data_IF_688830895059
#
_entry.id   IF_688830895059
#
_cell.length_a   1.000
_cell.length_b   1.000
_cell.length_c   1.000
_cell.angle_alpha   90.00
_cell.angle_beta   90.00
_cell.angle_gamma   90.00
#
_symmetry.space_group_name_H-M   'P 1'
#
loop_
_entity.id
_entity.type
_entity.pdbx_description
1 polymer ?
#
# COMPACT_ATOMS: atom_id res chain seq x y z
N UNK A 1 26.73 -21.29 -18.81
CA UNK A 1 25.06 -20.44 -19.12
C UNK A 1 24.23 -20.97 -18.24
N UNK A 2 23.60 -20.43 -17.42
CA UNK A 2 21.97 -21.04 -17.09
C UNK A 2 21.31 -20.93 -18.78
N UNK A 3 20.87 -22.29 -18.59
CA UNK A 3 20.13 -22.86 -19.55
C UNK A 3 18.46 -22.46 -19.33
N UNK A 4 18.08 -21.22 -20.39
CA UNK A 4 16.82 -21.06 -19.76
C UNK A 4 15.70 -21.24 -20.86
N UNK A 5 14.42 -21.70 -20.70
CA UNK A 5 13.36 -21.02 -21.55
C UNK A 5 13.21 -19.47 -22.52
N UNK A 6 13.53 -19.89 -23.78
CA UNK A 6 13.25 -18.17 -24.46
C UNK A 6 11.60 -18.37 -25.37
N UNK A 7 11.20 -17.51 -24.81
CA UNK A 7 9.69 -17.46 -25.18
C UNK A 7 9.54 -16.15 -25.78
N UNK A 8 9.52 -16.25 -27.12
CA UNK A 8 9.06 -15.19 -28.21
C UNK A 8 8.03 -14.44 -27.82
N UNK A 9 7.33 -13.66 -28.25
CA UNK A 9 6.28 -12.80 -27.52
C UNK A 9 6.02 -11.51 -28.64
N UNK A 10 4.50 -11.24 -28.98
CA UNK A 10 4.50 -10.23 -29.59
C UNK A 10 4.32 -8.97 -28.50
N UNK A 11 4.85 -7.84 -29.07
CA UNK A 11 5.08 -6.84 -27.82
C UNK A 11 4.17 -5.55 -28.45
N UNK A 12 3.56 -5.51 -29.45
CA UNK A 12 1.77 -5.07 -30.08
C UNK A 12 0.91 -5.21 -29.29
N UNK A 13 0.60 -6.72 -28.56
CA UNK A 13 -0.60 -7.56 -28.63
C UNK A 13 -0.69 -7.10 -27.00
N UNK A 14 -1.53 -7.31 -26.49
CA UNK A 14 -2.07 -7.00 -24.67
C UNK A 14 -2.19 -8.41 -24.12
N UNK A 15 -2.82 -9.07 -25.27
CA UNK A 15 -2.94 -10.90 -24.79
C UNK A 15 -1.57 -11.51 -24.57
N UNK A 16 -0.61 -11.04 -25.39
CA UNK A 16 1.32 -11.64 -25.50
C UNK A 16 1.87 -11.07 -24.56
N UNK A 17 1.68 -9.40 -24.07
CA UNK A 17 2.34 -9.10 -22.74
C UNK A 17 1.51 -9.60 -21.80
N UNK A 18 0.13 -9.27 -21.32
CA UNK A 18 -0.64 -10.00 -20.47
C UNK A 18 0.22 -11.74 -19.60
N UNK A 19 0.14 -12.35 -20.72
CA UNK A 19 0.68 -13.91 -20.99
C UNK A 19 2.56 -13.72 -20.48
N UNK A 20 3.01 -12.65 -21.08
CA UNK A 20 5.12 -12.17 -20.20
C UNK A 20 4.39 -11.57 -18.72
N UNK A 21 3.40 -11.16 -18.18
CA UNK A 21 3.53 -10.61 -17.43
C UNK A 21 2.87 -11.75 -16.31
N UNK A 22 2.20 -12.48 -16.52
CA UNK A 22 2.02 -13.54 -15.55
C UNK A 22 3.32 -14.01 -15.34
N UNK A 23 3.89 -15.20 -16.82
CA UNK A 23 5.45 -16.02 -16.27
C UNK A 23 6.26 -14.75 -15.71
N UNK A 24 6.61 -13.27 -15.50
CA UNK A 24 7.22 -12.96 -14.72
C UNK A 24 6.67 -12.86 -13.14
N UNK A 25 5.35 -12.99 -12.86
CA UNK A 25 4.82 -12.93 -11.33
C UNK A 25 5.49 -14.76 -11.47
N UNK A 26 4.95 -15.65 -12.01
CA UNK A 26 5.41 -17.18 -11.67
C UNK A 26 6.34 -17.91 -11.29
N UNK A 27 7.50 -16.85 -12.21
CA UNK A 27 9.02 -17.55 -12.35
C UNK A 27 9.86 -16.96 -11.35
N UNK A 28 9.80 -17.02 -10.12
CA UNK A 28 10.66 -16.82 -8.77
C UNK A 28 12.12 -17.39 -9.19
N UNK A 29 12.29 -18.28 -9.52
CA UNK A 29 13.64 -18.66 -10.11
C UNK A 29 14.27 -18.41 -11.36
N UNK A 30 13.99 -17.51 -12.05
CA UNK A 30 14.22 -16.79 -13.06
C UNK A 30 14.69 -18.25 -14.32
N UNK A 31 13.82 -19.04 -14.49
CA UNK A 31 14.26 -20.04 -15.66
C UNK A 31 14.11 -19.46 -16.95
N UNK A 32 12.91 -18.52 -17.22
CA UNK A 32 12.27 -17.73 -18.40
C UNK A 32 13.00 -16.88 -18.86
N UNK A 33 13.38 -16.51 -19.87
CA UNK A 33 14.28 -15.47 -20.92
C UNK A 33 12.48 -15.16 -21.81
N UNK A 34 12.27 -14.03 -21.63
CA UNK A 34 11.07 -13.42 -22.33
C UNK A 34 12.05 -12.30 -23.42
N UNK A 35 11.59 -12.43 -24.91
CA UNK A 35 11.65 -11.71 -26.21
C UNK A 35 10.80 -11.24 -26.42
N UNK A 36 11.16 -10.04 -27.02
CA UNK A 36 9.99 -9.19 -28.09
C UNK A 36 10.24 -9.50 -29.37
N UNK A 37 9.57 -9.98 -30.20
CA UNK A 37 9.72 -10.26 -32.13
C UNK A 37 10.52 -9.50 -32.39
N UNK A 38 11.88 -9.50 -32.77
CA UNK A 38 13.04 -8.49 -33.36
C UNK A 38 13.64 -9.76 -34.39
N UNK A 39 13.44 -9.16 -35.58
CA UNK A 39 14.10 -9.50 -37.11
C UNK A 39 15.53 -10.00 -36.70
N UNK A 40 15.75 -8.68 -36.33
CA UNK A 40 17.90 -9.01 -35.88
C UNK A 40 18.01 -9.60 -34.79
N UNK A 41 17.56 -10.30 -34.01
CA UNK A 41 17.21 -10.91 -32.66
C UNK A 41 17.32 -12.88 -32.73
N UNK A 42 16.16 -12.69 -33.79
CA UNK A 42 15.33 -14.49 -33.46
C UNK A 42 16.40 -15.60 -34.02
N UNK A 43 17.46 -15.06 -35.04
CA UNK A 43 18.36 -15.89 -35.59
C UNK A 43 19.29 -16.45 -34.83
N UNK A 44 19.69 -15.21 -33.68
CA UNK A 44 21.03 -15.51 -32.81
C UNK A 44 19.96 -16.59 -31.36
N UNK A 45 18.85 -16.33 -31.53
CA UNK A 45 18.24 -17.19 -30.55
C UNK A 45 17.79 -18.55 -30.70
N UNK A 46 17.59 -18.75 -32.16
CA UNK A 46 17.49 -20.24 -32.87
C UNK A 46 17.46 -20.06 -34.32
N UNK A 47 18.20 -21.11 -35.39
CA UNK A 47 18.30 -21.34 -36.91
C UNK A 47 16.88 -21.18 -37.59
N UNK A 48 15.70 -21.82 -36.85
CA UNK A 48 14.45 -22.47 -37.51
C UNK A 48 13.44 -20.99 -37.23
N UNK A 49 13.45 -20.12 -36.18
CA UNK A 49 12.58 -19.14 -35.98
C UNK A 49 12.67 -18.24 -37.02
N UNK A 50 11.55 -17.98 -37.75
CA UNK A 50 11.07 -16.96 -38.68
C UNK A 50 10.00 -16.36 -37.94
N UNK A 51 10.37 -14.64 -38.59
CA UNK A 51 9.58 -13.74 -38.35
C UNK A 51 8.19 -13.80 -38.01
N UNK A 52 7.65 -14.56 -39.36
CA UNK A 52 5.78 -14.77 -39.89
C UNK A 52 5.18 -15.70 -39.19
N UNK A 53 6.32 -16.31 -38.73
CA UNK A 53 5.62 -17.70 -37.47
C UNK A 53 5.43 -17.35 -36.30
N UNK A 54 6.53 -16.38 -35.64
CA UNK A 54 6.50 -15.97 -34.29
C UNK A 54 5.26 -14.89 -34.78
N UNK A 55 4.79 -14.10 -35.50
CA UNK A 55 3.97 -13.24 -35.49
C UNK A 55 2.76 -14.27 -35.55
N UNK A 56 2.44 -15.47 -36.13
CA UNK A 56 1.11 -16.23 -35.96
C UNK A 56 0.92 -16.95 -34.31
N UNK A 57 2.11 -17.69 -33.63
CA UNK A 57 1.56 -18.10 -32.59
C UNK A 57 2.78 -17.82 -31.76
N UNK A 58 2.62 -18.09 -30.40
CA UNK A 58 3.57 -18.51 -29.12
C UNK A 58 4.71 -18.88 -29.79
N UNK A 59 5.91 -18.80 -29.87
CA UNK A 59 7.26 -19.87 -29.59
C UNK A 59 8.22 -19.86 -28.43
N UNK A 60 8.69 -21.10 -28.00
CA UNK A 60 9.12 -21.26 -26.98
C UNK A 60 10.15 -22.14 -27.41
N UNK A 61 11.60 -22.02 -27.25
CA UNK A 61 12.88 -22.42 -27.61
C UNK A 61 13.33 -23.06 -25.85
N UNK A 62 13.16 -24.06 -25.19
CA UNK A 62 13.71 -24.67 -24.22
C UNK A 62 14.89 -25.06 -23.94
N UNK A 63 15.90 -25.34 -23.12
CA UNK A 63 16.96 -25.37 -22.83
C UNK A 63 18.23 -26.44 -24.02
N UNK A 64 17.13 -27.19 -24.46
CA UNK A 64 17.69 -28.65 -25.17
C UNK A 64 17.20 -27.66 -26.94
N UNK A 65 17.17 -26.83 -26.87
CA UNK A 65 17.27 -26.05 -28.52
C UNK A 65 15.54 -26.99 -28.89
N UNK A 66 14.87 -27.67 -28.75
CA UNK A 66 13.54 -28.33 -29.10
C UNK A 66 12.89 -26.33 -29.20
N UNK A 67 11.85 -26.16 -30.13
CA UNK A 67 10.96 -25.14 -30.07
C UNK A 67 9.22 -26.12 -29.87
N UNK A 68 8.70 -25.55 -29.44
CA UNK A 68 7.08 -25.42 -29.08
C UNK A 68 6.65 -24.45 -29.16
N UNK A 69 5.73 -24.73 -29.78
CA UNK A 69 4.84 -23.56 -30.43
C UNK A 69 3.11 -23.91 -30.37
N UNK A 70 2.63 -22.61 -30.31
CA UNK A 70 1.29 -22.19 -30.14
C UNK A 70 1.03 -22.49 -28.47
N UNK A 71 -0.21 -23.64 -28.60
CA UNK A 71 -0.97 -24.16 -27.10
C UNK A 71 -0.35 -25.07 -26.78
N UNK A 72 1.24 -25.70 -27.54
CA UNK A 72 1.99 -26.72 -27.10
C UNK A 72 3.48 -25.95 -25.86
N UNK A 73 3.28 -24.77 -26.61
CA UNK A 73 4.37 -23.37 -25.94
C UNK A 73 3.86 -22.88 -24.72
N UNK A 74 2.20 -23.30 -24.37
CA UNK A 74 1.14 -22.48 -23.47
C UNK A 74 1.81 -24.02 -22.57
N UNK A 75 1.37 -25.19 -22.80
CA UNK A 75 1.02 -26.35 -21.98
C UNK A 75 2.51 -26.38 -21.28
N UNK A 76 3.76 -26.55 -21.94
CA UNK A 76 5.24 -26.26 -21.36
C UNK A 76 5.46 -25.43 -20.50
N UNK A 77 5.10 -23.91 -20.98
CA UNK A 77 5.15 -22.70 -19.72
C UNK A 77 4.63 -23.57 -18.32
N UNK A 78 2.90 -23.92 -18.57
CA UNK A 78 2.63 -23.66 -17.58
C UNK A 78 2.81 -24.84 -16.54
N UNK A 79 3.46 -26.00 -17.01
CA UNK A 79 3.93 -27.33 -16.26
C UNK A 79 5.41 -26.83 -15.66
N UNK A 80 5.64 -25.79 -16.01
CA UNK A 80 7.45 -25.16 -15.71
C UNK A 80 6.97 -24.70 -13.91
N UNK A 81 6.27 -24.49 -13.31
CA UNK A 81 5.84 -23.30 -12.33
C UNK A 81 4.92 -24.56 -11.30
N UNK A 82 5.33 -24.66 -9.98
CA UNK A 82 4.28 -25.19 -9.33
C UNK A 82 2.52 -24.87 -9.36
N UNK A 83 2.36 -23.63 -9.73
CA UNK A 83 1.04 -23.15 -9.11
C UNK A 83 -0.05 -23.19 -10.63
N UNK A 84 0.98 -23.23 -12.06
CA UNK A 84 0.19 -23.75 -12.90
C UNK A 84 0.35 -25.09 -13.56
N UNK A 85 1.11 -26.08 -12.50
CA UNK A 85 1.74 -27.20 -13.04
C UNK A 85 0.19 -28.29 -13.52
N UNK A 86 -0.58 -28.36 -13.15
CA UNK A 86 -1.71 -28.85 -12.54
C UNK A 86 -2.15 -28.50 -14.05
N UNK A 87 -3.05 -26.99 -14.40
CA UNK A 87 -3.44 -26.62 -15.40
C UNK A 87 -2.63 -27.30 -16.49
N UNK A 88 -1.21 -27.06 -16.88
CA UNK A 88 -0.70 -27.74 -17.96
C UNK A 88 -0.69 -29.11 -17.92
N UNK A 89 -0.66 -29.67 -17.05
CA UNK A 89 -0.68 -31.25 -16.90
C UNK A 89 -2.42 -31.48 -17.91
N UNK A 90 -3.52 -30.97 -16.98
CA UNK A 90 -4.60 -31.18 -17.73
C UNK A 90 -5.37 -31.05 -18.70
N UNK A 91 -4.36 -29.49 -19.31
CA UNK A 91 -4.69 -29.56 -20.46
C UNK A 91 -3.75 -29.82 -22.00
N UNK A 92 -2.74 -30.29 -21.58
CA UNK A 92 -2.12 -31.51 -22.30
C UNK A 92 -2.25 -32.66 -22.12
N UNK A 93 -3.26 -33.29 -21.20
CA UNK A 93 -3.84 -34.83 -21.87
C UNK A 93 -4.60 -35.13 -22.58
N UNK A 94 -4.46 -36.59 -23.08
CA UNK A 94 -4.87 -36.86 -24.57
C UNK A 94 -6.28 -36.30 -24.58
N UNK A 95 -7.13 -36.14 -25.97
CA UNK A 95 -8.30 -35.01 -25.73
C UNK A 95 -8.67 -33.85 -25.59
N UNK A 96 -8.37 -33.54 -24.28
CA UNK A 96 -8.17 -32.06 -23.80
C UNK A 96 -6.77 -31.59 -24.30
N UNK A 97 -5.33 -31.65 -25.34
CA UNK A 97 -5.34 -31.14 -25.68
C UNK A 97 -5.46 -30.76 -27.41
N UNK A 98 -6.43 -31.38 -28.03
CA UNK A 98 -6.96 -31.13 -29.16
C UNK A 98 -8.05 -29.53 -28.93
N UNK A 99 -8.81 -29.62 -27.74
CA UNK A 99 -9.53 -28.65 -27.54
C UNK A 99 -8.59 -27.55 -27.24
N UNK A 100 -7.63 -28.04 -25.98
CA UNK A 100 -6.53 -26.40 -25.68
C UNK A 100 -5.85 -26.11 -26.85
N UNK A 101 -5.42 -26.75 -28.19
CA UNK A 101 -5.25 -26.42 -29.88
C UNK A 101 -6.08 -25.14 -30.38
N UNK A 102 -7.62 -25.75 -30.15
CA UNK A 102 -8.26 -25.11 -31.26
C UNK A 102 -8.60 -23.97 -30.09
N UNK A 103 -8.79 -23.79 -28.85
CA UNK A 103 -8.87 -22.56 -28.07
C UNK A 103 -7.66 -21.60 -28.23
N UNK A 104 -6.19 -22.31 -28.12
CA UNK A 104 -5.67 -21.52 -28.41
C UNK A 104 -5.28 -20.68 -30.06
N UNK A 105 -5.90 -21.50 -30.89
CA UNK A 105 -5.67 -20.88 -31.78
C UNK A 105 -6.88 -19.83 -32.71
N UNK A 106 -7.93 -20.09 -31.75
CA UNK A 106 -8.59 -19.12 -31.63
C UNK A 106 -8.66 -18.01 -31.28
N UNK A 107 -7.98 -17.80 -30.18
CA UNK A 107 -7.07 -16.54 -29.09
C UNK A 107 -6.46 -16.13 -30.18
N UNK A 108 -5.22 -16.89 -30.79
CA UNK A 108 -4.22 -16.35 -31.66
C UNK A 108 -4.45 -15.57 -32.81
N UNK A 109 -5.93 -16.35 -33.46
CA UNK A 109 -6.09 -15.56 -34.38
C UNK A 109 -6.56 -14.21 -34.33
N UNK A 110 -7.39 -14.19 -33.01
CA UNK A 110 -8.32 -12.99 -33.01
C UNK A 110 -7.47 -11.81 -32.08
N UNK A 111 -6.24 -12.86 -31.49
CA UNK A 111 -5.64 -11.76 -30.15
C UNK A 111 -5.46 -10.10 -30.63
N UNK A 112 -5.42 -9.34 -31.40
CA UNK A 112 -6.01 -8.12 -32.23
C UNK A 112 -6.93 -7.47 -31.99
N UNK A 113 -7.90 -8.63 -31.91
CA UNK A 113 -9.48 -8.33 -31.73
C UNK A 113 -9.89 -8.76 -30.39
N UNK A 114 -8.98 -9.18 -29.38
CA UNK A 114 -9.05 -9.40 -28.14
C UNK A 114 -7.91 -8.41 -27.54
N UNK A 115 -7.26 -7.44 -27.90
CA UNK A 115 -6.76 -7.05 -27.46
C UNK A 115 -7.36 -5.57 -27.77
N UNK A 116 -7.41 -4.47 -26.30
CA UNK A 116 -7.51 -3.43 -26.42
C UNK A 116 -6.59 -2.27 -26.25
N UNK A 117 -6.02 -2.02 -27.36
CA UNK A 117 -4.71 -0.96 -27.24
C UNK A 117 -5.01 0.28 -26.59
N UNK A 118 -4.67 0.18 -24.92
CA UNK A 118 -4.56 0.69 -23.51
C UNK A 118 -2.72 0.70 -23.15
N UNK A 119 -2.70 2.13 -22.90
CA UNK A 119 -0.89 2.10 -23.13
C UNK A 119 0.37 2.52 -23.84
N UNK A 120 -0.37 2.81 -25.22
CA UNK A 120 0.39 3.25 -26.90
C UNK A 120 0.97 2.42 -27.00
N UNK A 121 0.97 0.59 -26.79
CA UNK A 121 1.45 -0.15 -27.44
C UNK A 121 1.16 -0.67 -29.22
N UNK A 122 -0.19 -0.11 -29.39
CA UNK A 122 -0.71 -0.11 -30.92
C UNK A 122 -0.20 0.98 -32.10
N UNK A 123 1.21 0.97 -32.56
CA UNK A 123 1.55 2.25 -32.81
C UNK A 123 0.90 1.98 -34.54
N UNK A 124 0.32 0.14 -34.88
CA UNK A 124 0.60 0.22 -36.25
C UNK A 124 -1.41 -0.04 -36.46
N UNK A 125 -2.01 -0.43 -35.48
CA UNK A 125 -3.44 -0.52 -35.77
C UNK A 125 -4.16 0.42 -35.50
N UNK A 126 -4.95 0.82 -36.41
CA UNK A 126 -6.88 1.45 -36.23
C UNK A 126 -7.84 0.99 -35.39
N UNK A 127 -7.43 1.32 -33.99
CA UNK A 127 -8.43 0.41 -32.95
C UNK A 127 -10.03 0.61 -33.92
N UNK A 128 -10.54 1.80 -34.33
CA UNK A 128 -12.13 2.13 -35.11
C UNK A 128 -12.33 1.01 -36.32
N UNK A 129 -11.20 0.84 -37.11
CA UNK A 129 -11.77 -0.51 -38.01
C UNK A 129 -11.74 -1.59 -37.26
N UNK A 130 -11.09 -2.14 -36.16
CA UNK A 130 -11.08 -3.32 -35.40
C UNK A 130 -12.27 -3.90 -34.68
N UNK A 131 -13.10 -2.12 -34.26
CA UNK A 131 -14.08 -2.28 -33.82
C UNK A 131 -15.49 -2.62 -34.39
N UNK A 132 -14.92 -2.22 -35.94
CA UNK A 132 -16.28 -2.14 -36.83
C UNK A 132 -16.08 -3.70 -37.22
N UNK A 133 -15.07 -4.35 -37.34
CA UNK A 133 -15.12 -6.10 -37.51
C UNK A 133 -15.20 -7.00 -36.60
N UNK A 134 -15.01 -6.19 -35.22
CA UNK A 134 -15.24 -7.16 -33.86
C UNK A 134 -16.77 -7.28 -34.03
N UNK A 135 -16.99 -8.59 -33.82
CA UNK A 135 -18.73 -8.32 -33.60
C UNK A 135 -18.69 -8.09 -31.86
N UNK A 136 -20.08 -7.71 -31.79
CA UNK A 136 -20.45 -7.84 -30.14
C UNK A 136 -19.61 -8.93 -29.19
N UNK A 137 -19.79 -10.24 -29.64
CA UNK A 137 -19.24 -11.02 -28.91
C UNK A 137 -17.50 -11.07 -28.67
N UNK A 138 -16.98 -10.91 -29.52
CA UNK A 138 -15.58 -10.87 -29.34
C UNK A 138 -14.99 -9.65 -28.39
N UNK A 139 -15.58 -8.31 -28.34
CA UNK A 139 -15.70 -7.62 -27.17
C UNK A 139 -15.93 -8.25 -25.91
N UNK A 140 -16.84 -8.76 -25.29
CA UNK A 140 -17.18 -9.12 -24.25
C UNK A 140 -16.34 -10.47 -23.48
N UNK A 141 -15.94 -11.24 -24.79
CA UNK A 141 -15.38 -12.35 -24.25
C UNK A 141 -14.01 -11.77 -23.85
N UNK A 142 -13.27 -11.01 -24.28
CA UNK A 142 -11.91 -10.32 -23.56
C UNK A 142 -11.91 -10.10 -22.28
N UNK A 143 -13.36 -8.98 -22.09
CA UNK A 143 -13.33 -8.47 -20.90
C UNK A 143 -13.98 -9.62 -19.74
N UNK A 144 -14.80 -10.26 -20.05
CA UNK A 144 -15.23 -11.90 -19.06
C UNK A 144 -14.11 -12.95 -19.21
N UNK A 145 -13.83 -13.09 -19.86
CA UNK A 145 -12.31 -14.14 -19.80
C UNK A 145 -11.19 -13.37 -19.41
N UNK A 146 -10.77 -12.09 -19.49
CA UNK A 146 -9.56 -11.59 -18.56
C UNK A 146 -9.98 -11.40 -17.27
N UNK A 147 -11.29 -10.62 -17.36
CA UNK A 147 -11.83 -10.48 -16.19
C UNK A 147 -11.85 -12.13 -14.73
N UNK A 148 -12.22 -13.14 -15.38
CA UNK A 148 -12.00 -14.51 -15.23
C UNK A 148 -10.96 -15.02 -15.13
N UNK A 149 -9.56 -14.65 -15.79
CA UNK A 149 -8.27 -15.20 -15.81
C UNK A 149 -7.54 -14.37 -14.33
N UNK A 150 -7.66 -13.12 -14.41
CA UNK A 150 -7.38 -12.22 -13.82
C UNK A 150 -7.76 -12.97 -12.35
N UNK A 151 -9.29 -12.97 -11.97
CA UNK A 151 -9.90 -13.07 -10.90
C UNK A 151 -9.03 -13.48 -9.29
N UNK A 152 -8.99 -14.82 -9.78
CA UNK A 152 -7.75 -15.72 -9.14
C UNK A 152 -6.88 -14.89 -8.35
N UNK A 153 -6.16 -14.07 -9.12
CA UNK A 153 -4.76 -13.54 -8.42
C UNK A 153 -5.63 -12.05 -7.81
N UNK A 154 -6.26 -11.15 -8.34
CA UNK A 154 -7.22 -10.33 -7.77
C UNK A 154 -7.56 -10.87 -6.00
N UNK A 155 -8.39 -12.11 -5.96
CA UNK A 155 -8.87 -12.91 -5.25
C UNK A 155 -7.81 -13.29 -4.54
N UNK A 156 -6.70 -14.01 -4.66
CA UNK A 156 -5.57 -14.35 -3.93
C UNK A 156 -5.00 -13.41 -3.19
N UNK A 157 -4.85 -12.09 -4.11
CA UNK A 157 -4.07 -11.10 -3.27
C UNK A 157 -4.78 -10.19 -1.88
N UNK A 158 -5.84 -10.28 -2.79
CA UNK A 158 -6.98 -9.78 -1.46
C UNK A 158 -6.47 -10.58 -0.07
N UNK A 159 -7.11 -11.80 -0.34
CA UNK A 159 -6.90 -12.45 0.48
C UNK A 159 -5.87 -12.44 1.47
N UNK A 160 -4.57 -12.40 0.21
CA UNK A 160 -3.04 -12.55 1.07
C UNK A 160 -3.15 -11.22 1.97
N UNK A 161 -3.20 -9.80 1.13
CA UNK A 161 -3.63 -8.75 1.72
C UNK A 161 -4.44 -8.76 3.43
N UNK A 162 -5.84 -9.44 3.52
CA UNK A 162 -6.75 -9.46 4.42
C UNK A 162 -6.13 -10.77 5.38
N UNK A 163 -5.36 -11.45 5.20
CA UNK A 163 -4.42 -12.22 6.05
C UNK A 163 -3.39 -11.71 6.59
N UNK A 164 -2.75 -10.57 6.01
CA UNK A 164 -1.64 -10.06 6.34
C UNK A 164 -2.13 -8.61 7.18
N UNK A 165 -3.18 -8.04 7.62
CA UNK A 165 -4.06 -7.22 8.05
C UNK A 165 -4.50 -7.73 9.32
N UNK A 166 -5.09 -9.04 9.40
CA UNK A 166 -5.45 -9.52 10.14
C UNK A 166 -4.12 -10.07 11.18
N UNK A 167 -3.04 -10.68 11.02
CA UNK A 167 -1.92 -11.29 11.36
C UNK A 167 -1.44 -10.44 12.35
N UNK A 168 -1.12 -8.49 11.41
CA UNK A 168 -0.60 -7.77 11.89
C UNK A 168 -1.54 -6.96 13.45
N UNK A 169 -2.93 -6.67 12.94
CA UNK A 169 -4.03 -6.44 14.17
C UNK A 169 -3.52 -7.58 15.19
N UNK A 170 -3.44 -8.83 15.47
CA UNK A 170 -3.62 -9.70 16.25
C UNK A 170 -2.36 -9.63 17.26
N UNK A 171 -1.56 -9.27 16.23
CA UNK A 171 -0.07 -9.23 16.96
C UNK A 171 0.14 -8.12 17.82
N UNK A 172 -0.45 -7.05 17.56
CA UNK A 172 -0.12 -5.82 18.04
C UNK A 172 -1.39 -5.13 19.13
N UNK A 173 -2.81 -6.58 19.27
CA UNK A 173 -4.03 -6.11 19.78
C UNK A 173 -3.73 -5.70 21.02
N UNK A 174 -3.76 -4.25 21.76
CA UNK A 174 -3.27 -3.72 23.17
C UNK A 174 -2.03 -4.18 23.67
N UNK A 175 -1.29 -4.37 22.48
CA UNK A 175 -0.09 -4.29 23.22
C UNK A 175 0.77 -2.98 23.47
N UNK A 176 1.96 -2.90 24.19
CA UNK A 176 2.61 -1.90 24.75
C UNK A 176 3.81 -2.26 23.79
N UNK A 177 4.65 -1.15 23.05
CA UNK A 177 5.97 -1.19 22.98
C UNK A 177 6.53 -0.46 23.61
N UNK A 178 8.29 -0.33 23.77
CA UNK A 178 9.30 0.70 24.59
C UNK A 178 10.05 0.51 23.53
N UNK A 179 10.50 1.62 23.25
CA UNK A 179 11.76 2.02 22.35
C UNK A 179 12.32 3.28 23.22
N UNK A 180 13.89 3.04 22.37
CA UNK A 180 14.82 3.85 22.40
C UNK A 180 15.06 4.62 24.20
N UNK A 181 15.23 3.35 24.73
CA UNK A 181 15.48 2.97 26.15
C UNK A 181 13.85 3.67 27.16
N UNK A 182 13.21 3.59 26.23
CA UNK A 182 11.69 4.23 26.88
C UNK A 182 11.25 5.41 26.74
N UNK A 183 11.93 5.70 25.88
CA UNK A 183 12.06 7.49 25.76
C UNK A 183 10.47 7.47 24.81
N UNK A 184 10.38 6.52 23.53
CA UNK A 184 9.07 6.44 22.81
C UNK A 184 8.24 5.30 23.48
N UNK A 185 6.85 5.25 23.28
CA UNK A 185 6.36 4.53 23.74
C UNK A 185 5.17 4.65 22.92
N UNK A 186 4.62 2.84 22.69
CA UNK A 186 3.97 2.72 21.54
C UNK A 186 3.10 2.09 22.16
N UNK A 187 1.49 2.67 22.48
CA UNK A 187 0.10 2.26 23.07
C UNK A 187 -0.69 1.79 22.00
N UNK A 188 -0.58 0.53 21.37
CA UNK A 188 -1.52 0.05 20.65
C UNK A 188 -3.17 -0.03 21.06
N UNK A 189 -3.92 0.50 20.62
CA UNK A 189 -5.89 0.70 21.04
C UNK A 189 -6.77 -0.38 20.22
N UNK A 190 -7.55 -0.32 21.38
CA UNK A 190 -8.33 -1.22 20.55
C UNK A 190 -10.01 -0.77 21.33
N UNK A 191 -11.16 -1.59 20.61
CA UNK A 191 -12.26 -1.61 21.44
C UNK A 191 -13.35 -1.53 20.10
N UNK A 192 -13.78 -2.83 20.24
CA UNK A 192 -15.05 -2.52 19.54
C UNK A 192 -16.45 -1.56 20.05
N UNK A 193 -16.67 -0.51 18.26
CA UNK A 193 -16.49 -1.24 17.45
C UNK A 193 -15.34 -0.77 16.53
N UNK A 194 -14.60 -0.26 17.01
CA UNK A 194 -13.27 0.56 16.39
C UNK A 194 -12.31 -0.33 15.77
N UNK A 195 -12.19 -1.41 16.37
CA UNK A 195 -11.61 -2.46 16.03
C UNK A 195 -12.11 -3.15 14.80
N UNK A 196 -12.97 -3.03 14.04
CA UNK A 196 -13.20 -3.15 12.82
C UNK A 196 -12.38 -2.32 11.74
N UNK A 197 -12.04 -1.20 11.96
CA UNK A 197 -11.17 -0.58 11.32
C UNK A 197 -9.65 -0.80 10.57
N UNK A 198 -8.92 -1.79 11.59
CA UNK A 198 -7.55 -2.05 11.28
C UNK A 198 -7.88 -3.91 10.51
N UNK A 199 -8.99 -4.87 11.00
CA UNK A 199 -9.49 -5.35 10.21
C UNK A 199 -9.58 -5.07 8.88
N UNK A 200 -10.61 -4.20 8.21
CA UNK A 200 -11.02 -3.80 6.52
C UNK A 200 -9.78 -3.19 6.79
N UNK A 201 -9.66 -2.01 6.93
CA UNK A 201 -8.43 -1.11 6.04
C UNK A 201 -6.89 -1.27 6.46
N UNK A 202 -6.47 -2.11 7.31
CA UNK A 202 -5.17 -1.62 7.82
C UNK A 202 -4.82 -1.04 9.22
N UNK A 203 -5.54 0.34 9.26
CA UNK A 203 -5.35 1.51 9.65
C UNK A 203 -5.34 1.59 11.49
N UNK A 204 -3.90 0.61 12.40
CA UNK A 204 -4.05 0.44 13.39
C UNK A 204 -3.97 2.01 14.12
N UNK A 205 -4.52 2.06 15.67
CA UNK A 205 -5.27 2.98 16.19
C UNK A 205 -3.81 2.70 17.17
N UNK A 206 -3.01 3.70 17.94
CA UNK A 206 -1.86 3.94 18.58
C UNK A 206 -2.18 5.40 19.39
N UNK A 207 -1.82 5.26 20.68
CA UNK A 207 -1.01 6.90 21.72
C UNK A 207 0.03 7.09 21.01
N UNK A 208 0.79 7.16 20.77
CA UNK A 208 2.55 7.26 21.06
C UNK A 208 3.05 8.67 22.39
N UNK A 209 3.76 8.11 23.18
CA UNK A 209 4.25 8.96 24.34
C UNK A 209 5.80 8.72 23.85
N UNK A 210 6.29 10.18 23.90
CA UNK A 210 7.64 10.83 23.53
C UNK A 210 8.20 11.61 24.40
N UNK A 211 9.28 11.16 25.37
CA UNK A 211 9.82 11.79 26.20
C UNK A 211 8.64 13.00 27.08
N UNK A 212 8.02 11.98 27.64
CA UNK A 212 6.63 12.46 28.76
C UNK A 212 5.57 13.55 27.72
N UNK A 213 5.69 13.06 26.36
CA UNK A 213 4.45 13.87 25.95
C UNK A 213 3.84 12.76 25.01
N UNK A 214 2.28 13.07 25.49
CA UNK A 214 1.60 11.60 24.87
C UNK A 214 0.51 12.85 23.54
N UNK A 215 0.80 12.01 22.50
CA UNK A 215 0.35 12.67 21.01
C UNK A 215 -0.59 11.77 20.59
N UNK A 216 -1.78 12.07 20.30
CA UNK A 216 -2.87 11.20 19.79
C UNK A 216 -3.24 10.21 20.41
N UNK A 217 -4.37 10.66 22.10
CA UNK A 217 -4.83 9.57 23.08
C UNK A 217 -5.85 9.11 22.38
N UNK A 218 -6.12 8.77 21.02
CA UNK A 218 -7.30 7.83 20.41
C UNK A 218 -8.80 8.36 20.58
N UNK A 219 -9.58 8.04 20.16
CA UNK A 219 -10.97 7.91 19.86
C UNK A 219 -12.00 7.69 21.48
N UNK A 220 -12.92 8.07 21.73
CA UNK A 220 -13.59 7.87 23.09
C UNK A 220 -13.76 6.36 23.53
N UNK A 221 -14.29 5.82 22.48
CA UNK A 221 -14.47 4.88 22.44
C UNK A 221 -13.11 3.46 22.90
N UNK A 222 -11.76 3.93 22.33
CA UNK A 222 -10.80 3.38 22.99
C UNK A 222 -10.45 3.71 24.14
N UNK A 223 -11.02 4.44 24.82
CA UNK A 223 -10.44 5.30 26.56
C UNK A 223 -10.30 3.80 27.01
N UNK A 224 -11.08 2.99 27.21
CA UNK A 224 -10.65 1.79 27.94
C UNK A 224 -9.87 0.99 27.76
N UNK A 225 -9.31 1.05 26.79
CA UNK A 225 -7.77 0.54 26.34
C UNK A 225 -6.43 1.34 26.75
N UNK A 226 -6.75 2.65 26.54
CA UNK A 226 -5.46 4.03 26.88
C UNK A 226 -5.51 3.63 28.60
N UNK A 227 -6.60 3.42 29.21
CA UNK A 227 -6.44 3.71 30.57
C UNK A 227 -6.07 2.32 31.23
N UNK A 228 -5.66 1.05 30.29
CA UNK A 228 -5.18 -0.18 30.97
C UNK A 228 -3.96 0.04 30.29
N UNK A 229 -3.19 0.63 29.41
CA UNK A 229 -1.80 1.00 29.47
C UNK A 229 -1.27 2.54 30.40
N UNK A 230 -1.97 3.14 30.62
CA UNK A 230 -2.01 4.13 31.57
C UNK A 230 -1.23 3.71 33.19
N UNK A 231 -2.53 2.68 33.73
CA UNK A 231 -2.60 1.84 35.01
C UNK A 231 -0.74 1.09 35.24
N UNK A 232 -0.17 1.07 33.60
CA UNK A 232 0.82 -0.09 34.16
C UNK A 232 1.90 1.13 33.99
N UNK A 233 1.90 2.90 33.50
CA UNK A 233 2.87 3.47 33.94
C UNK A 233 3.28 4.05 34.95
N UNK A 234 4.41 4.52 34.90
CA UNK A 234 4.84 5.46 36.31
C UNK A 234 3.96 6.58 36.22
N UNK A 235 3.93 7.10 37.84
CA UNK A 235 3.48 8.47 37.93
C UNK A 235 3.79 9.12 37.65
N UNK A 236 3.44 10.51 36.81
CA UNK A 236 3.49 11.47 36.00
C UNK A 236 4.51 11.28 34.80
N UNK A 237 4.51 10.19 34.22
CA UNK A 237 4.97 9.42 32.94
C UNK A 237 4.64 10.40 31.73
N UNK A 238 3.53 11.41 32.02
CA UNK A 238 2.95 12.23 31.42
C UNK A 238 2.74 13.14 31.68
N UNK A 239 3.48 14.71 31.18
CA UNK A 239 3.08 15.90 31.55
C UNK A 239 2.81 16.55 30.21
N UNK A 240 2.40 16.21 29.35
CA UNK A 240 1.70 17.08 27.57
C UNK A 240 0.56 16.14 26.91
N UNK A 241 0.06 16.73 27.05
CA UNK A 241 -0.75 15.35 25.68
C UNK A 241 -1.14 16.45 24.59
N UNK A 242 -0.84 15.99 23.38
CA UNK A 242 -0.81 16.77 22.27
C UNK A 242 -1.33 16.54 21.27
N UNK A 243 -2.50 16.94 20.59
CA UNK A 243 -3.05 16.64 19.09
C UNK A 243 -2.44 16.59 17.77
N UNK A 244 -2.36 16.22 16.84
CA UNK A 244 -1.50 16.45 15.46
C UNK A 244 -2.89 17.49 14.72
N UNK A 245 -4.15 16.84 14.96
CA UNK A 245 -5.26 16.95 14.43
C UNK A 245 -6.37 16.78 14.45
N UNK A 246 -7.89 17.42 14.25
CA UNK A 246 -8.48 17.49 14.76
C UNK A 246 -9.46 16.09 14.71
N UNK A 247 -9.28 15.23 13.81
CA UNK A 247 -9.90 13.98 13.54
C UNK A 247 -9.99 13.21 14.41
N UNK A 248 -11.45 12.77 14.44
CA UNK A 248 -11.78 11.99 16.00
C UNK A 248 -11.12 11.06 16.89
N UNK A 249 -10.74 9.76 15.73
CA UNK A 249 -9.62 8.71 16.32
C UNK A 249 -8.46 9.34 16.84
N UNK A 250 -8.41 10.43 16.90
CA UNK A 250 -7.29 10.85 18.05
C UNK A 250 -7.00 11.76 18.64
N UNK A 251 -8.30 12.87 18.54
CA UNK A 251 -8.47 13.34 19.75
C UNK A 251 -9.73 13.17 20.76
N UNK A 252 -10.10 12.01 20.93
CA UNK A 252 -11.34 11.95 21.40
C UNK A 252 -11.60 11.69 23.09
N UNK A 253 -9.81 11.52 23.34
CA UNK A 253 -9.56 11.04 24.65
C UNK A 253 -8.46 12.80 25.72
N UNK A 254 -8.86 13.48 24.61
CA UNK A 254 -7.47 14.85 25.17
C UNK A 254 -8.06 15.34 26.47
N UNK A 255 -8.67 15.63 26.78
CA UNK A 255 -9.73 16.33 28.19
C UNK A 255 -9.65 14.89 29.04
N UNK A 256 -9.44 13.90 28.82
CA UNK A 256 -9.73 12.62 30.30
C UNK A 256 -8.31 12.37 30.20
N UNK A 257 -7.39 12.43 29.40
CA UNK A 257 -6.05 11.92 29.56
C UNK A 257 -5.22 13.03 30.60
N UNK A 258 -5.55 14.31 30.01
CA UNK A 258 -5.13 15.44 30.63
C UNK A 258 -5.56 15.41 32.25
N UNK A 259 -6.85 15.18 32.32
CA UNK A 259 -7.68 15.09 33.82
C UNK A 259 -7.45 13.74 34.26
N UNK A 260 -6.99 13.01 33.63
CA UNK A 260 -6.42 11.64 34.47
C UNK A 260 -4.85 11.63 35.30
N UNK A 261 -4.58 12.84 34.14
CA UNK A 261 -2.64 12.54 34.30
C UNK A 261 -2.34 13.63 35.14
N UNK A 262 -2.84 15.08 35.13
CA UNK A 262 -2.46 15.83 35.48
C UNK A 262 -1.60 16.82 34.38
N UNK A 263 -1.70 16.45 32.72
CA UNK A 263 -1.06 16.93 32.44
C UNK A 263 -1.21 17.87 31.27
N UNK A 264 -0.74 19.08 30.92
CA UNK A 264 -1.18 20.03 30.08
C UNK A 264 -1.76 19.62 28.90
N UNK A 265 -2.75 20.61 28.06
CA UNK A 265 -2.98 19.51 26.49
C UNK A 265 -2.01 21.07 25.86
N UNK A 266 -2.29 20.67 24.39
CA UNK A 266 -1.57 21.31 23.58
C UNK A 266 -2.75 21.15 22.35
N UNK A 267 -2.76 21.94 21.88
CA UNK A 267 -3.58 21.53 20.34
C UNK A 267 -3.10 22.87 19.53
N UNK A 268 -3.23 22.46 17.98
CA UNK A 268 -2.65 23.93 16.98
C UNK A 268 -3.69 24.67 17.31
N UNK A 269 -3.54 25.93 16.81
CA UNK A 269 -4.61 27.29 16.79
C UNK A 269 -5.77 26.82 15.75
N UNK A 270 -5.77 26.12 14.67
CA UNK A 270 -7.23 25.48 13.87
C UNK A 270 -7.98 24.36 14.79
N UNK A 271 -7.32 23.36 15.04
CA UNK A 271 -7.50 22.44 15.53
C UNK A 271 -8.42 22.96 17.08
N UNK A 272 -7.87 23.89 17.67
CA UNK A 272 -8.59 24.53 18.73
C UNK A 272 -9.72 24.46 18.43
N UNK A 273 -10.07 25.66 17.54
CA UNK A 273 -11.32 26.29 16.95
C UNK A 273 -12.20 25.73 16.80
N UNK A 274 -11.35 24.08 15.56
CA UNK A 274 -13.21 23.00 15.42
C UNK A 274 -13.48 22.36 16.30
N UNK A 275 -12.64 21.86 17.39
CA UNK A 275 -12.75 20.89 18.73
C UNK A 275 -13.46 21.52 19.78
N UNK A 276 -13.66 22.94 19.89
CA UNK A 276 -14.48 23.92 20.81
C UNK A 276 -15.93 24.46 20.07
N UNK A 277 -15.60 24.46 18.68
CA UNK A 277 -17.25 24.77 18.10
C UNK A 277 -17.82 23.12 17.85
N UNK A 278 -16.94 22.55 17.90
CA UNK A 278 -17.31 20.64 17.49
C UNK A 278 -17.58 20.76 16.11
N UNK A 279 -18.07 19.60 15.34
CA UNK A 279 -18.33 19.23 14.45
C UNK A 279 -18.76 18.03 14.31
N UNK A 280 -20.02 17.53 13.23
CA UNK A 280 -21.00 16.53 12.72
C UNK A 280 -19.65 15.78 12.35
N UNK A 281 -20.19 14.41 12.21
CA UNK A 281 -19.55 12.97 12.10
C UNK A 281 -21.04 12.24 11.32
N UNK A 282 -20.56 11.99 9.87
CA UNK A 282 -21.44 10.71 9.40
C UNK A 282 -21.84 9.71 10.28
N UNK A 283 -22.72 9.50 10.42
CA UNK A 283 -23.58 8.17 11.17
C UNK A 283 -22.79 7.10 11.59
N UNK A 284 -21.93 6.42 10.48
CA UNK A 284 -21.07 5.22 10.47
C UNK A 284 -19.94 5.53 11.34
N UNK A 285 -19.50 6.74 11.21
CA UNK A 285 -18.10 7.12 12.00
C UNK A 285 -18.26 7.43 13.07
N UNK A 286 -19.15 8.26 13.25
CA UNK A 286 -19.94 8.21 14.55
C UNK A 286 -20.62 6.89 15.46
N UNK A 287 -20.68 5.71 15.07
CA UNK A 287 -20.98 4.64 15.70
C UNK A 287 -19.53 3.84 15.69
N UNK A 288 -18.90 4.04 15.14
CA UNK A 288 -17.44 3.13 15.16
C UNK A 288 -16.27 4.03 15.64
N UNK A 289 -16.10 4.94 15.10
CA UNK A 289 -14.95 5.73 15.84
C UNK A 289 -15.34 6.42 17.46
N UNK A 290 -16.47 7.05 17.62
CA UNK A 290 -17.19 8.01 18.37
C UNK A 290 -17.28 9.67 18.04
N UNK A 291 -17.54 10.03 18.44
CA UNK A 291 -17.80 11.71 18.43
C UNK A 291 -16.60 12.06 19.67
N UNK A 292 -15.70 13.32 19.57
CA UNK A 292 -14.68 13.46 20.21
C UNK A 292 -15.62 14.68 20.80
N UNK A 293 -15.39 14.88 22.86
CA UNK A 293 -16.24 15.64 23.22
C UNK A 293 -15.81 17.07 22.81
N UNK A 294 -16.28 18.43 23.41
CA UNK A 294 -15.41 19.47 22.91
C UNK A 294 -14.22 19.86 23.86
N UNK A 295 -13.42 20.51 23.10
CA UNK A 295 -12.14 20.81 24.14
C UNK A 295 -12.52 21.89 25.49
N UNK A 296 -11.65 20.98 26.51
CA UNK A 296 -11.74 21.23 27.85
C UNK A 296 -10.98 22.99 28.24
N UNK A 297 -10.91 23.75 28.84
CA UNK A 297 -9.99 24.71 29.55
C UNK A 297 -9.60 24.37 30.78
N UNK A 298 -8.50 24.16 31.34
CA UNK A 298 -7.48 24.74 30.68
C UNK A 298 -7.10 24.00 29.62
N UNK A 299 -6.29 24.29 28.78
CA UNK A 299 -5.72 24.05 27.13
C UNK A 299 -4.46 24.96 26.89
N UNK A 300 -3.41 24.85 26.38
CA UNK A 300 -2.92 25.73 25.57
C UNK A 300 -2.16 25.65 24.24
N UNK A 301 -2.28 26.97 23.26
CA UNK A 301 -2.08 26.92 21.91
C UNK A 301 -0.45 26.36 21.61
N UNK A 302 -0.75 25.28 20.77
CA UNK A 302 0.47 24.46 20.58
C UNK A 302 1.54 25.68 19.45
N UNK A 303 2.55 26.06 20.05
CA UNK A 303 3.62 26.97 19.67
C UNK A 303 4.11 26.29 18.53
N UNK A 304 5.93 27.19 17.74
CA UNK A 304 6.34 26.64 17.56
C UNK A 304 7.45 25.47 17.94
N UNK A 305 7.47 25.43 19.49
CA UNK A 305 7.94 24.16 20.10
C UNK A 305 7.27 23.78 20.92
N UNK A 306 7.53 22.37 21.59
CA UNK A 306 7.39 21.88 22.73
C UNK A 306 8.25 21.35 23.54
N UNK A 307 8.13 21.61 25.01
CA UNK A 307 8.83 20.84 25.90
C UNK A 307 9.00 19.57 25.94
N UNK A 308 9.69 18.53 26.22
CA UNK A 308 9.91 17.18 26.53
C UNK A 308 10.43 17.17 27.82
N UNK A 309 10.40 16.00 28.64
CA UNK A 309 11.05 15.60 29.60
C UNK A 309 12.60 15.41 29.10
N UNK A 310 13.34 15.12 27.96
CA UNK A 310 14.56 15.29 27.56
C UNK A 310 15.22 16.08 26.65
N UNK A 311 14.12 17.25 25.84
CA UNK A 311 14.40 18.24 25.36
C UNK A 311 13.03 19.10 25.13
N UNK A 312 13.13 19.32 23.76
CA UNK A 312 11.95 20.18 22.93
C UNK A 312 11.57 18.92 21.69
N UNK A 313 10.81 18.99 21.04
CA UNK A 313 9.72 19.05 19.85
C UNK A 313 10.08 19.85 19.24
N UNK A 314 10.59 20.28 17.88
CA UNK A 314 10.23 21.68 16.65
C UNK A 314 8.57 21.07 15.98
N UNK A 315 7.88 21.82 16.02
CA UNK A 315 6.25 21.72 15.71
C UNK A 315 5.97 22.54 14.45
N UNK A 316 6.01 21.52 13.03
CA UNK A 316 5.99 21.86 11.88
C UNK A 316 4.43 21.51 11.12
N UNK A 317 3.87 22.87 10.89
CA UNK A 317 2.54 23.32 10.48
C UNK A 317 2.75 22.59 8.84
N UNK A 318 1.61 21.08 8.88
CA UNK A 318 1.68 20.11 8.06
C UNK A 318 0.31 19.88 7.30
N UNK A 319 -0.51 21.09 6.44
CA UNK A 319 -1.70 20.63 5.68
C UNK A 319 -1.62 20.16 4.81
N UNK A 320 -2.61 18.98 4.70
CA UNK A 320 -2.84 18.54 3.24
C UNK A 320 -3.87 16.98 3.85
N UNK A 321 -3.49 16.23 4.84
CA UNK A 321 -4.48 15.32 5.21
C UNK A 321 -5.75 16.39 5.99
N UNK A 322 -5.48 17.24 6.43
CA UNK A 322 -6.32 18.16 7.07
C UNK A 322 -5.72 19.78 6.87
N UNK A 323 -6.38 20.59 7.09
CA UNK A 323 -5.71 22.10 7.29
C UNK A 323 -5.00 22.43 8.68
N UNK A 324 -4.95 22.02 9.13
CA UNK A 324 -5.04 22.23 10.99
C UNK A 324 -3.77 21.19 11.36
N UNK A 325 -3.39 20.50 10.73
CA UNK A 325 -2.44 19.28 10.98
C UNK A 325 -0.59 19.97 11.49
N UNK A 326 -0.35 19.47 11.99
CA UNK A 326 0.48 19.52 12.45
C UNK A 326 1.67 18.39 12.60
N UNK A 327 3.17 18.33 12.36
CA UNK A 327 3.91 17.13 12.48
C UNK A 327 5.32 17.76 13.66
N UNK A 328 5.52 16.66 14.38
CA UNK A 328 6.62 17.02 15.14
C UNK A 328 7.73 16.01 15.47
N UNK A 329 9.07 17.61 15.46
CA UNK A 329 10.24 16.72 14.84
C UNK A 329 11.32 17.20 16.11
N UNK A 330 11.54 15.70 16.40
CA UNK A 330 13.22 15.85 17.63
C UNK A 330 14.61 15.76 16.70
N UNK A 331 14.93 17.28 16.72
CA UNK A 331 15.89 17.60 15.72
C UNK A 331 17.09 16.48 16.17
N UNK A 332 17.48 16.29 17.32
CA UNK A 332 18.58 15.49 18.04
C UNK A 332 18.48 14.02 17.43
N UNK A 333 16.98 13.00 18.06
CA UNK A 333 17.10 12.15 17.46
C UNK A 333 16.39 11.53 15.94
N UNK A 334 16.38 12.49 15.43
CA UNK A 334 16.27 12.76 13.99
C UNK A 334 14.57 11.99 13.68
N UNK A 335 14.10 12.05 14.87
CA UNK A 335 12.82 11.51 14.75
C UNK A 335 11.38 12.34 14.59
N UNK A 336 10.98 11.66 12.97
CA UNK A 336 9.71 12.85 13.22
C UNK A 336 8.59 11.91 13.78
N UNK A 337 7.55 12.64 14.06
CA UNK A 337 5.94 11.86 14.48
C UNK A 337 5.20 12.70 13.23
N UNK A 338 5.15 12.03 12.01
CA UNK A 338 4.67 12.23 11.01
C UNK A 338 2.78 12.16 11.31
N UNK A 339 2.32 11.23 11.94
CA UNK A 339 0.59 11.40 12.20
C UNK A 339 0.40 10.45 10.93
N UNK A 340 -0.66 11.14 10.29
CA UNK A 340 -1.22 11.23 9.11
C UNK A 340 -1.18 11.98 7.91
N UNK A 341 -0.22 12.88 8.31
CA UNK A 341 0.33 13.97 7.24
C UNK A 341 1.68 12.84 6.17
N UNK A 342 1.78 11.72 6.92
CA UNK A 342 2.01 10.41 6.11
C UNK A 342 1.89 9.28 6.23
N UNK A 343 0.78 8.38 5.52
CA UNK A 343 0.38 6.95 5.46
C UNK A 343 0.99 6.52 4.46
N UNK A 344 1.65 5.48 4.65
CA UNK A 344 2.19 4.15 3.70
C UNK A 344 1.39 3.02 3.05
N UNK A 345 0.47 2.93 3.92
CA UNK A 345 -1.29 2.73 3.03
C UNK A 345 -1.72 3.55 2.39
N UNK A 346 -2.32 2.70 1.40
CA UNK A 346 -3.39 3.85 0.34
C UNK A 346 -4.43 4.11 1.20
N UNK A 347 -4.51 5.62 0.59
CA UNK A 347 -5.62 6.24 1.03
C UNK A 347 -6.92 6.40 0.20
N UNK A 348 -7.90 5.65 1.12
CA UNK A 348 -9.00 4.83 0.44
C UNK A 348 -9.92 5.90 0.89
N UNK A 349 -10.32 6.89 0.06
CA UNK A 349 -11.13 7.88 0.08
C UNK A 349 -11.20 9.26 0.65
N UNK A 350 -10.69 10.39 -0.48
CA UNK A 350 -10.32 11.57 0.24
C UNK A 350 -11.85 12.43 1.02
N UNK A 351 -11.55 12.10 2.56
CA UNK A 351 -12.50 13.38 3.57
C UNK A 351 -12.19 14.17 2.70
N UNK A 352 -13.21 15.23 2.13
CA UNK A 352 -13.19 16.59 2.23
C UNK A 352 -12.73 17.70 2.41
N UNK A 353 -11.98 17.37 3.77
CA UNK A 353 -10.93 18.38 4.06
C UNK A 353 -9.62 17.89 3.24
N UNK A 354 -9.27 17.40 2.92
CA UNK A 354 -7.95 16.90 1.89
C UNK A 354 -7.75 17.66 0.78
N UNK A 355 -6.72 18.39 1.31
CA UNK A 355 -5.89 19.27 -0.11
C UNK A 355 -4.27 18.83 -0.59
N UNK A 356 -4.49 18.01 -1.63
CA UNK A 356 -3.33 17.47 -1.92
C UNK A 356 -2.21 18.73 -2.31
N UNK A 357 -2.76 19.50 -3.08
CA UNK A 357 -1.71 20.98 -3.49
C UNK A 357 -1.41 21.32 -1.79
N UNK A 358 -1.65 21.71 -0.88
CA UNK A 358 -0.67 21.67 0.33
C UNK A 358 0.08 20.53 1.01
N UNK A 359 -0.72 19.20 0.70
CA UNK A 359 -0.04 18.31 1.08
C UNK A 359 1.41 17.95 0.18
N UNK A 360 1.43 18.19 -0.98
CA UNK A 360 2.58 18.03 -1.42
C UNK A 360 3.74 19.16 -1.35
N UNK A 361 3.20 20.13 -0.84
CA UNK A 361 4.14 21.73 -0.40
C UNK A 361 4.41 20.97 1.17
N UNK A 362 3.96 20.25 1.89
CA UNK A 362 4.43 19.84 3.25
C UNK A 362 5.43 18.61 2.95
N UNK A 363 4.71 18.16 1.84
CA UNK A 363 5.96 16.86 1.58
C UNK A 363 7.62 17.50 1.33
N UNK A 364 7.71 18.56 0.50
CA UNK A 364 8.64 18.75 -0.35
C UNK A 364 9.76 19.77 1.23
N UNK A 365 8.35 20.53 2.09
CA UNK A 365 9.24 20.75 3.37
C UNK A 365 9.56 19.86 4.07
N UNK A 366 9.00 18.89 4.81
CA UNK A 366 9.86 17.76 4.82
C UNK A 366 10.74 17.16 4.97
N UNK A 367 10.52 16.88 3.55
CA UNK A 367 12.49 16.33 2.77
C UNK A 367 13.74 17.40 3.14
N UNK A 368 13.38 18.22 2.97
CA UNK A 368 14.39 19.50 3.66
C UNK A 368 14.88 18.64 5.02
N UNK A 369 14.42 18.25 5.90
CA UNK A 369 14.89 17.68 7.17
C UNK A 369 15.61 16.61 7.12
N UNK A 370 16.42 16.38 8.21
CA UNK A 370 17.43 15.34 8.57
C UNK A 370 16.50 13.83 9.06
N UNK A 371 15.49 13.04 8.72
CA UNK A 371 14.94 12.25 9.29
C UNK A 371 15.77 10.73 8.98
N UNK A 372 15.73 10.16 10.31
CA UNK A 372 15.92 8.87 10.71
C UNK A 372 14.86 8.23 10.87
N UNK A 373 14.10 8.48 11.63
CA UNK A 373 12.97 7.83 11.99
C UNK A 373 11.95 8.26 12.11
N UNK A 374 11.03 7.64 11.30
CA UNK A 374 9.70 8.39 10.40
C UNK A 374 8.17 7.20 11.36
N UNK A 375 7.38 7.89 12.38
CA UNK A 375 6.15 7.40 13.00
C UNK A 375 4.89 8.16 12.75
N UNK A 376 4.34 6.89 11.53
CA UNK A 376 2.91 7.25 11.14
C UNK A 376 1.74 7.55 12.38
N UNK A 377 0.69 7.89 12.08
CA UNK A 377 -0.54 7.78 12.77
C UNK A 377 -1.03 6.72 12.61
N UNK A 378 -0.84 5.46 12.13
CA UNK A 378 -1.51 4.46 11.83
C UNK A 378 -0.95 2.91 12.42
N UNK A 379 0.13 3.26 12.92
CA UNK A 379 0.63 2.00 13.64
C UNK A 379 2.03 1.35 12.72
N UNK A 380 2.81 2.39 12.11
CA UNK A 380 4.06 2.18 11.69
C UNK A 380 5.22 3.00 11.80
N UNK A 381 6.66 2.45 11.75
CA UNK A 381 7.72 3.07 11.89
C UNK A 381 8.60 2.78 10.78
N UNK A 382 8.80 3.77 9.88
CA UNK A 382 10.10 3.78 8.85
C UNK A 382 11.37 3.88 9.42
N UNK A 383 12.59 3.34 9.13
CA UNK A 383 13.50 3.35 9.46
C UNK A 383 14.73 2.11 9.33
N UNK A 384 15.84 2.97 9.15
CA UNK A 384 16.56 1.97 8.87
C UNK A 384 17.93 2.10 10.16
N UNK A 385 17.50 2.68 11.35
CA UNK A 385 18.17 2.59 12.59
C UNK A 385 18.43 1.17 13.15
N UNK A 386 18.98 0.82 13.07
CA UNK A 386 19.52 -0.82 14.02
C UNK A 386 19.13 -0.74 15.25
N UNK A 387 18.92 -0.01 16.35
CA UNK A 387 18.71 0.55 17.24
C UNK A 387 17.20 0.47 17.45
N UNK A 388 16.64 0.30 16.54
CA UNK A 388 15.36 0.05 16.40
C UNK A 388 15.20 -1.14 16.28
N UNK A 389 14.31 -2.04 17.15
CA UNK A 389 14.64 -3.49 17.07
C UNK A 389 13.80 -3.82 15.63
N UNK A 390 13.93 -5.06 14.81
CA UNK A 390 12.41 -5.91 14.11
C UNK A 390 11.47 -5.89 14.63
N UNK A 391 9.85 -5.26 14.63
CA UNK A 391 9.07 -5.63 14.89
C UNK A 391 8.05 -6.07 13.46
N UNK A 392 7.51 -7.11 13.72
CA UNK A 392 6.66 -7.53 12.42
C UNK A 392 5.26 -6.25 12.65
N UNK A 393 5.27 -6.13 11.12
CA UNK A 393 3.81 -5.39 10.72
C UNK A 393 4.08 -4.22 11.66
N UNK A 394 4.66 -3.48 12.24
CA UNK A 394 5.02 -1.95 12.30
C UNK A 394 6.33 -1.77 12.10
N UNK A 395 7.83 -1.98 12.26
CA UNK A 395 8.34 -1.72 11.86
C UNK A 395 9.22 -1.78 10.50
N UNK A 396 9.00 -1.04 9.42
CA UNK A 396 9.43 -0.81 8.06
C UNK A 396 10.66 -0.68 7.67
N UNK A 397 11.52 -1.49 7.45
CA UNK A 397 13.01 -1.13 7.37
C UNK A 397 13.18 -0.57 6.08
N UNK A 398 12.73 0.98 5.76
CA UNK A 398 12.83 1.41 4.41
C UNK A 398 13.04 2.79 5.09
N UNK A 399 14.29 3.49 4.10
CA UNK A 399 14.60 4.68 4.44
C UNK A 399 13.28 6.05 4.56
N UNK A 400 13.23 6.59 5.27
CA UNK A 400 11.78 7.93 5.67
C UNK A 400 11.72 9.14 4.59
N UNK A 401 13.44 9.18 4.46
CA UNK A 401 13.22 9.97 2.66
C UNK A 401 12.75 9.56 1.48
N UNK A 402 13.18 8.02 1.20
CA UNK A 402 12.66 7.37 0.15
C UNK A 402 11.29 7.38 0.33
N UNK A 403 10.62 6.84 1.35
CA UNK A 403 9.25 6.72 2.02
C UNK A 403 8.48 8.18 1.62
N UNK A 404 8.76 9.37 1.95
CA UNK A 404 8.32 10.80 1.67
C UNK A 404 8.51 10.92 0.24
N UNK A 405 9.35 10.71 -0.18
CA UNK A 405 9.59 10.92 -1.93
C UNK A 405 8.77 10.12 -2.24
N UNK A 406 8.79 8.86 -2.48
CA UNK A 406 7.67 7.97 -3.50
C UNK A 406 6.41 8.15 -3.11
N UNK A 407 6.24 8.91 -1.61
CA UNK A 407 4.48 9.26 -1.84
C UNK A 407 4.23 11.05 -2.78
N UNK A 408 5.43 11.47 -2.21
CA UNK A 408 5.15 12.89 -3.01
C UNK A 408 5.53 12.89 -4.43
N UNK A 409 5.98 11.63 -4.91
CA UNK A 409 5.80 11.47 -6.76
C UNK A 409 4.37 10.46 -6.97
N UNK A 410 3.71 10.48 -5.90
CA UNK A 410 2.40 9.58 -6.40
C UNK A 410 1.51 11.09 -6.36
N UNK A 411 1.49 11.71 -5.49
CA UNK A 411 0.68 13.01 -5.49
C UNK A 411 0.73 13.90 -6.47
N UNK A 412 2.17 14.16 -6.98
CA UNK A 412 2.23 14.83 -8.56
C UNK A 412 1.87 14.00 -9.66
N UNK A 413 1.93 12.54 -9.61
CA UNK A 413 1.58 12.16 -10.83
C UNK A 413 -0.30 11.90 -10.75
N UNK A 414 -0.70 11.96 -9.66
CA UNK A 414 -2.25 12.11 -9.67
C UNK A 414 -2.79 13.83 -9.78
N UNK A 415 -2.05 14.74 -10.11
CA UNK A 415 -2.35 16.13 -10.68
C UNK A 415 -2.36 16.40 -11.50
#
# INVERSE_FOLDING_TARGET
MRSHYRVIYDEQCEVCQAGVSWLKILDHNKRVAVHPIDPGILHTIHPTLKVEECLRELHVVSPGGEVAVGADAVILLARLFPETRLIGTIAGAPGIRVISRMLYRFVALNRYALSKCRGGACHVVRPEELVKRSGLGAFWSCYVIGMIIRMPLSITAAIRDAIERIKRYVFTYRKRMDLLDGRLRLLFLGGMPCDVVPLIFGEQFWTVIYDGVAIDPGSPKMRRSLQRHLSKLPLNAIRAVVATHHHEEHVGNLNWLAKHTGAEVFVPPITAKLLIKGFELPWARRFIIGSPPPLQAPFQMLGEQLRTTGGCLEVYPAPGHSNDHVVLYDRREKLMIVADAFMGVYFSAPNPDVDSRNWIQTLERLLALDIEILIEGHGFIHTMRPDIPDIPGVVIRRNPKEELQEKLQYLKWLR
#
